data_IF_171872788852
#
_entry.id   IF_171872788852
#
_cell.length_a   1.000
_cell.length_b   1.000
_cell.length_c   1.000
_cell.angle_alpha   90.00
_cell.angle_beta   90.00
_cell.angle_gamma   90.00
#
_symmetry.space_group_name_H-M   'P 1'
#
loop_
_entity.id
_entity.type
_entity.pdbx_description
1 polymer ?
#
# COMPACT_ATOMS: atom_id res chain seq x y z
N UNK A 1 -28.39 -10.33 -32.49
CA UNK A 1 -28.70 -9.86 -31.21
C UNK A 1 -28.73 -11.19 -30.49
N UNK A 2 -27.42 -11.19 -29.48
CA UNK A 2 -27.23 -11.77 -28.97
C UNK A 2 -26.21 -10.94 -27.96
N UNK A 3 -26.69 -9.83 -26.82
CA UNK A 3 -26.23 -8.89 -25.81
C UNK A 3 -25.39 -10.30 -24.80
N UNK A 4 -24.50 -10.38 -24.55
CA UNK A 4 -23.47 -10.42 -23.80
C UNK A 4 -22.87 -9.44 -22.94
N UNK A 5 -24.25 -9.23 -21.51
CA UNK A 5 -23.40 -8.33 -20.22
C UNK A 5 -22.49 -8.96 -19.75
N UNK A 6 -21.28 -8.01 -19.63
CA UNK A 6 -20.05 -7.89 -18.79
C UNK A 6 -20.84 -8.03 -17.55
N UNK A 7 -20.44 -8.95 -16.67
CA UNK A 7 -21.16 -8.71 -15.33
C UNK A 7 -20.14 -8.08 -14.48
N UNK A 8 -20.74 -7.15 -13.29
CA UNK A 8 -19.59 -6.49 -13.13
C UNK A 8 -18.58 -6.79 -11.77
N UNK A 9 -17.40 -6.28 -11.95
CA UNK A 9 -16.58 -6.21 -11.01
C UNK A 9 -17.04 -5.56 -9.75
N UNK A 10 -17.19 -6.68 -8.62
CA UNK A 10 -18.40 -6.50 -7.41
C UNK A 10 -17.29 -5.43 -7.05
N UNK A 11 -17.44 -4.00 -6.46
CA UNK A 11 -17.72 -3.11 -5.87
C UNK A 11 -17.25 -3.37 -4.64
N UNK A 12 -16.33 -3.12 -4.02
CA UNK A 12 -15.96 -3.76 -2.29
C UNK A 12 -16.97 -1.73 -1.82
N UNK A 13 -18.14 -2.24 -1.07
CA UNK A 13 -18.80 -1.33 -1.15
C UNK A 13 -18.28 -0.03 0.18
N UNK A 14 -18.04 0.90 -0.07
CA UNK A 14 -18.00 2.05 0.82
C UNK A 14 -18.52 2.35 1.44
N UNK A 15 -18.11 2.23 2.68
CA UNK A 15 -19.36 2.64 3.76
C UNK A 15 -18.94 4.60 3.29
N UNK A 16 -20.02 4.72 3.64
CA UNK A 16 -20.49 6.40 3.48
C UNK A 16 -20.37 7.00 4.93
N UNK A 17 -20.93 8.52 5.22
CA UNK A 17 -20.67 9.08 6.43
C UNK A 17 -22.27 8.80 7.05
N UNK A 18 -23.22 8.21 6.40
CA UNK A 18 -24.21 7.97 6.31
C UNK A 18 -24.26 6.40 7.31
N UNK A 19 -23.18 5.72 7.40
CA UNK A 19 -23.50 4.27 7.37
C UNK A 19 -22.25 3.99 8.48
N UNK A 20 -22.17 5.37 9.34
CA UNK A 20 -20.84 5.30 10.57
C UNK A 20 -21.85 5.94 11.41
N UNK A 21 -21.04 5.55 12.86
CA UNK A 21 -21.54 6.41 13.64
C UNK A 21 -19.52 6.51 14.65
N UNK A 22 -19.63 8.15 14.76
CA UNK A 22 -18.26 8.81 15.48
C UNK A 22 -18.55 8.61 17.21
N UNK A 23 -17.68 7.65 17.47
CA UNK A 23 -17.62 8.17 19.10
C UNK A 23 -16.28 8.79 19.79
N UNK A 24 -17.32 9.48 20.69
CA UNK A 24 -15.95 10.29 20.96
C UNK A 24 -15.51 9.36 22.58
N UNK A 25 -14.49 9.97 23.15
CA UNK A 25 -14.22 9.11 24.20
C UNK A 25 -14.46 10.01 25.89
N UNK A 26 -15.18 8.99 26.23
CA UNK A 26 -15.79 9.39 27.38
C UNK A 26 -14.93 9.65 28.50
N UNK A 27 -14.60 11.37 28.93
CA UNK A 27 -14.29 11.50 30.21
C UNK A 27 -14.83 10.95 31.14
N UNK A 28 -14.27 9.63 31.95
CA UNK A 28 -14.70 9.18 33.34
C UNK A 28 -15.86 9.57 33.95
N UNK A 29 -17.34 8.75 33.76
CA UNK A 29 -17.98 8.93 35.41
C UNK A 29 -18.72 9.96 35.49
N UNK A 30 -18.90 11.15 35.13
CA UNK A 30 -19.82 12.10 35.89
C UNK A 30 -21.08 12.11 34.31
N UNK A 31 -21.87 11.94 34.45
CA UNK A 31 -22.97 11.75 33.17
C UNK A 31 -23.88 13.11 32.76
N UNK A 32 -22.41 14.35 32.89
CA UNK A 32 -22.63 15.70 32.23
C UNK A 32 -21.32 15.78 31.29
N UNK A 33 -21.59 16.01 29.92
CA UNK A 33 -21.04 16.00 28.91
C UNK A 33 -20.35 17.93 29.54
N UNK A 34 -19.37 17.75 29.47
CA UNK A 34 -18.24 19.36 29.97
C UNK A 34 -18.67 20.25 28.45
N UNK A 35 -18.58 21.44 29.49
CA UNK A 35 -18.72 23.09 27.83
C UNK A 35 -17.82 21.86 27.00
N UNK A 36 -16.62 21.79 27.45
CA UNK A 36 -15.22 21.20 26.42
C UNK A 36 -15.49 19.98 25.41
N UNK A 37 -16.36 19.18 26.29
CA UNK A 37 -16.54 17.79 25.50
C UNK A 37 -17.30 18.05 24.72
N UNK A 38 -18.29 18.98 24.41
CA UNK A 38 -19.22 19.88 23.82
C UNK A 38 -18.33 20.26 22.28
N UNK A 39 -17.20 21.27 22.50
CA UNK A 39 -16.62 22.04 21.74
C UNK A 39 -16.03 20.69 20.82
N UNK A 40 -15.27 20.24 21.56
CA UNK A 40 -14.21 18.72 20.96
C UNK A 40 -15.29 18.21 20.04
N UNK A 41 -16.80 18.16 20.27
CA UNK A 41 -17.62 16.86 19.61
C UNK A 41 -17.76 18.07 18.18
N UNK A 42 -18.02 18.99 18.30
CA UNK A 42 -18.28 19.89 17.36
C UNK A 42 -17.20 20.01 16.68
N UNK A 43 -15.52 20.12 16.83
CA UNK A 43 -14.69 20.07 15.99
C UNK A 43 -14.44 18.64 15.42
N UNK A 44 -14.91 17.94 15.95
CA UNK A 44 -14.70 16.53 15.66
C UNK A 44 -15.95 16.17 14.04
N UNK A 45 -16.85 16.96 14.35
CA UNK A 45 -17.95 16.48 13.91
C UNK A 45 -17.97 17.35 12.46
N UNK A 46 -17.41 18.67 12.77
CA UNK A 46 -17.26 19.62 11.66
C UNK A 46 -16.12 19.16 10.62
N UNK A 47 -15.04 18.71 11.18
CA UNK A 47 -13.85 18.06 10.46
C UNK A 47 -14.05 16.97 9.90
N UNK A 48 -14.77 15.79 10.13
CA UNK A 48 -14.89 14.70 9.49
C UNK A 48 -16.51 15.02 8.43
N UNK A 49 -17.23 16.09 8.54
CA UNK A 49 -18.10 16.16 7.72
C UNK A 49 -17.91 17.35 7.01
N UNK A 50 -17.06 17.82 6.66
CA UNK A 50 -16.17 18.94 6.40
C UNK A 50 -17.15 20.08 6.29
N UNK A 51 -17.78 20.78 7.23
CA UNK A 51 -18.83 21.66 7.50
C UNK A 51 -17.93 22.86 7.94
N UNK A 52 -16.62 22.92 7.93
CA UNK A 52 -15.72 24.43 7.61
C UNK A 52 -16.23 25.43 6.37
N UNK A 53 -16.47 25.91 6.26
CA UNK A 53 -15.70 27.01 5.13
C UNK A 53 -14.75 28.14 5.33
N UNK A 54 -14.55 28.34 7.22
CA UNK A 54 -13.56 29.40 7.28
C UNK A 54 -12.55 28.75 8.46
N UNK A 55 -11.46 28.54 7.98
CA UNK A 55 -10.42 28.25 9.70
C UNK A 55 -10.73 29.18 10.78
N UNK A 56 -11.14 30.01 11.00
CA UNK A 56 -11.32 30.24 11.86
C UNK A 56 -12.68 29.88 13.00
N UNK A 57 -13.78 29.08 12.46
CA UNK A 57 -14.39 28.56 12.75
C UNK A 57 -13.64 27.34 13.86
N UNK A 58 -12.39 26.84 13.87
CA UNK A 58 -11.69 25.59 14.11
C UNK A 58 -10.58 26.54 14.95
N UNK A 59 -10.02 27.63 14.53
CA UNK A 59 -9.35 28.58 15.70
C UNK A 59 -10.33 29.07 16.44
N UNK A 60 -11.58 29.35 16.93
CA UNK A 60 -12.70 29.53 17.59
C UNK A 60 -12.82 28.74 18.42
N UNK A 61 -13.41 27.16 18.06
CA UNK A 61 -13.53 26.12 18.65
C UNK A 61 -12.09 25.66 19.29
N UNK A 62 -11.04 25.83 19.25
CA UNK A 62 -9.96 25.74 20.10
C UNK A 62 -9.35 26.18 21.39
N UNK A 63 -9.82 27.72 20.20
CA UNK A 63 -9.93 28.83 22.22
C UNK A 63 -10.84 28.69 22.51
N UNK A 64 -11.81 27.95 22.87
CA UNK A 64 -12.97 27.79 23.47
C UNK A 64 -12.89 26.58 24.21
N UNK A 65 -11.96 26.03 23.97
CA UNK A 65 -11.76 24.71 24.90
C UNK A 65 -11.51 23.93 23.86
N UNK A 66 -12.01 23.20 23.14
CA UNK A 66 -11.74 21.68 22.00
C UNK A 66 -10.79 21.46 21.99
N UNK A 67 -10.73 20.26 22.43
CA UNK A 67 -9.07 19.84 21.99
C UNK A 67 -8.63 19.16 20.50
N UNK A 68 -7.68 19.91 20.03
CA UNK A 68 -7.57 19.87 18.48
C UNK A 68 -6.78 18.06 18.57
N UNK A 69 -6.31 17.53 19.83
CA UNK A 69 -5.62 16.16 19.65
C UNK A 69 -6.70 14.85 19.82
N UNK A 70 -8.15 15.39 20.25
CA UNK A 70 -9.01 14.36 20.05
C UNK A 70 -8.85 13.18 19.09
N UNK A 71 -8.99 12.13 19.47
CA UNK A 71 -8.76 10.50 18.86
C UNK A 71 -10.29 9.96 18.74
N UNK A 72 -11.49 10.66 17.63
CA UNK A 72 -12.75 9.73 17.69
C UNK A 72 -12.42 8.58 16.75
N UNK A 73 -13.35 7.50 17.41
CA UNK A 73 -13.62 6.30 16.89
C UNK A 73 -14.48 5.82 16.09
N UNK A 74 -13.96 5.63 14.98
CA UNK A 74 -14.98 5.20 13.93
C UNK A 74 -15.42 3.71 13.46
N UNK A 75 -16.42 3.82 13.76
CA UNK A 75 -17.44 2.39 13.64
C UNK A 75 -18.05 2.16 12.48
N UNK A 76 -18.59 0.91 12.35
CA UNK A 76 -20.11 0.76 11.25
C UNK A 76 -21.40 1.13 12.24
N UNK A 77 -22.01 1.66 11.87
CA UNK A 77 -23.46 2.47 12.30
C UNK A 77 -24.27 0.76 12.70
N UNK A 78 -24.76 1.36 14.06
CA UNK A 78 -25.57 -0.12 14.91
C UNK A 78 -24.76 -0.98 15.34
N UNK A 79 -23.07 -1.45 14.83
CA UNK A 79 -22.23 -2.45 15.24
C UNK A 79 -22.18 -2.55 16.88
N UNK A 80 -21.97 -1.41 17.42
CA UNK A 80 -22.13 -1.45 19.11
C UNK A 80 -20.78 -1.69 19.29
N UNK A 81 -19.63 -1.75 18.19
CA UNK A 81 -18.05 -1.50 17.97
C UNK A 81 -17.24 -0.81 19.01
N UNK A 82 -16.23 -1.14 19.69
CA UNK A 82 -15.60 0.28 20.23
C UNK A 82 -15.12 1.19 18.98
N UNK A 83 -14.79 0.62 17.97
CA UNK A 83 -14.69 1.14 16.50
C UNK A 83 -12.89 1.79 16.47
N UNK A 84 -12.47 2.56 15.23
CA UNK A 84 -11.10 2.95 15.49
C UNK A 84 -10.64 4.03 15.68
N UNK A 85 -9.96 3.86 16.46
CA UNK A 85 -8.96 5.92 16.87
C UNK A 85 -8.66 6.17 15.46
N UNK A 86 -8.62 7.56 14.83
CA UNK A 86 -7.84 8.24 14.51
C UNK A 86 -7.72 10.24 15.02
N UNK A 87 -6.56 10.21 15.27
CA UNK A 87 -6.29 12.07 15.45
C UNK A 87 -7.00 12.51 14.89
N UNK A 88 -7.50 13.88 14.93
CA UNK A 88 -8.28 14.97 14.10
C UNK A 88 -7.82 15.43 13.11
N UNK A 89 -6.55 15.47 12.85
CA UNK A 89 -5.60 15.78 12.40
C UNK A 89 -5.46 14.84 11.08
N UNK A 90 -5.11 13.41 11.65
CA UNK A 90 -5.59 12.72 10.06
C UNK A 90 -6.60 12.80 9.38
N UNK A 91 -8.19 13.08 10.21
CA UNK A 91 -9.29 12.61 9.42
C UNK A 91 -9.24 14.23 8.75
N UNK A 92 -8.98 15.64 9.21
CA UNK A 92 -9.21 16.45 8.26
C UNK A 92 -7.66 16.52 7.04
N UNK A 93 -6.81 15.15 6.88
CA UNK A 93 -6.67 15.11 5.41
C UNK A 93 -7.29 14.51 4.76
N UNK A 94 -7.51 14.95 2.98
CA UNK A 94 -8.25 15.02 1.98
C UNK A 94 -7.64 13.51 1.11
N UNK A 95 -8.41 12.31 0.70
CA UNK A 95 -8.21 11.25 0.44
C UNK A 95 -8.16 11.52 -1.31
N UNK A 96 -6.84 11.54 -1.69
CA UNK A 96 -7.04 11.78 -3.23
C UNK A 96 -6.43 10.66 -3.64
N UNK A 97 -6.62 9.39 -3.11
CA UNK A 97 -6.33 7.93 -4.08
C UNK A 97 -7.47 7.38 -4.80
N UNK A 98 -8.73 8.02 -4.89
CA UNK A 98 -9.91 7.45 -5.81
C UNK A 98 -10.10 6.21 -4.73
N UNK A 99 -10.67 6.37 -3.54
CA UNK A 99 -10.90 5.38 -2.78
C UNK A 99 -9.97 4.50 -2.50
N UNK A 100 -8.94 3.95 -3.20
CA UNK A 100 -8.17 2.99 -2.97
C UNK A 100 -6.92 3.03 -2.04
N UNK A 101 -7.29 3.90 -0.98
CA UNK A 101 -6.52 3.76 0.54
C UNK A 101 -7.34 4.49 1.46
N UNK A 102 -8.46 4.19 1.75
CA UNK A 102 -9.68 5.07 2.73
C UNK A 102 -9.26 4.77 4.31
N UNK A 103 -9.88 5.35 5.19
CA UNK A 103 -10.00 5.28 6.46
C UNK A 103 -10.80 4.18 6.45
N UNK A 104 -10.59 3.55 7.43
CA UNK A 104 -11.71 2.29 7.89
C UNK A 104 -12.31 1.96 9.54
N UNK A 105 -13.55 1.77 9.38
CA UNK A 105 -14.53 1.74 10.76
C UNK A 105 -14.25 0.12 11.09
N UNK A 106 -14.29 0.18 12.46
CA UNK A 106 -14.84 -1.22 12.97
C UNK A 106 -15.80 -1.47 13.43
N UNK A 107 -16.07 -2.87 12.88
CA UNK A 107 -17.68 -3.37 13.40
C UNK A 107 -17.16 -4.29 15.15
N UNK A 108 -18.20 -5.05 15.16
CA UNK A 108 -18.11 -5.90 16.62
C UNK A 108 -17.44 -7.17 16.32
N UNK A 109 -16.59 -7.16 15.48
CA UNK A 109 -16.25 -8.50 15.46
C UNK A 109 -14.31 -8.58 14.59
N UNK A 110 -14.60 -6.83 14.68
CA UNK A 110 -13.44 -6.28 15.02
C UNK A 110 -12.88 -6.27 12.75
N UNK A 111 -13.81 -6.32 12.50
CA UNK A 111 -13.71 -6.49 10.84
C UNK A 111 -13.33 -5.09 10.37
N UNK A 112 -12.91 -4.61 9.66
CA UNK A 112 -12.84 -3.00 9.06
C UNK A 112 -12.89 -2.82 7.76
N UNK A 113 -13.90 -2.22 7.52
CA UNK A 113 -14.29 -0.92 6.21
C UNK A 113 -14.00 -0.29 5.69
N UNK A 114 -13.56 -0.37 4.74
CA UNK A 114 -13.42 1.05 4.06
C UNK A 114 -14.83 2.34 4.16
N UNK A 115 -13.84 3.34 4.37
CA UNK A 115 -14.85 4.77 4.81
C UNK A 115 -14.43 5.71 3.56
N UNK A 116 -15.29 6.27 3.03
CA UNK A 116 -15.09 7.43 2.11
C UNK A 116 -15.66 8.76 3.06
N UNK A 117 -14.81 9.57 3.66
CA UNK A 117 -15.13 11.00 3.30
C UNK A 117 -15.58 12.24 2.40
N UNK A 118 -16.11 12.93 3.02
CA UNK A 118 -16.69 14.38 2.00
C UNK A 118 -15.08 15.04 1.74
N UNK A 119 -14.77 15.67 0.79
CA UNK A 119 -13.64 16.49 0.21
C UNK A 119 -13.45 17.78 0.90
N UNK A 120 -12.74 18.51 1.59
CA UNK A 120 -12.76 20.20 1.56
C UNK A 120 -13.20 20.53 -0.01
N UNK A 121 -13.38 21.68 0.33
CA UNK A 121 -14.08 22.52 -0.70
C UNK A 121 -12.95 23.20 -1.90
N UNK A 122 -11.82 23.01 -1.05
CA UNK A 122 -10.57 22.95 -2.03
C UNK A 122 -9.57 23.19 -1.32
N UNK A 123 -8.26 22.76 -2.19
CA UNK A 123 -6.80 22.48 -1.13
C UNK A 123 -6.49 23.39 -0.53
N UNK A 124 -6.81 24.62 -0.55
CA UNK A 124 -6.29 26.46 0.50
C UNK A 124 -7.03 25.79 1.46
N UNK A 125 -8.42 25.92 1.85
CA UNK A 125 -9.44 25.65 2.67
C UNK A 125 -8.57 24.33 3.48
N UNK A 126 -8.53 23.12 2.86
CA UNK A 126 -7.73 21.88 3.51
C UNK A 126 -6.32 22.16 4.71
N UNK A 127 -5.85 22.87 3.48
CA UNK A 127 -4.40 23.18 4.22
C UNK A 127 -4.83 24.45 5.27
N UNK A 128 -5.74 25.12 5.20
CA UNK A 128 -5.76 26.17 6.06
C UNK A 128 -6.80 25.53 7.64
N UNK A 129 -7.37 24.31 7.27
CA UNK A 129 -7.89 23.84 8.31
C UNK A 129 -6.74 22.79 9.54
N UNK A 130 -5.57 22.69 8.16
CA UNK A 130 -4.60 22.11 8.47
C UNK A 130 -3.82 22.87 9.96
N UNK A 131 -3.44 24.04 9.32
CA UNK A 131 -2.86 24.90 10.18
C UNK A 131 -3.68 24.95 11.10
N UNK A 132 -5.01 25.59 11.05
CA UNK A 132 -5.28 25.94 12.47
C UNK A 132 -5.51 24.80 13.41
N UNK A 133 -5.61 23.59 12.52
CA UNK A 133 -5.29 22.70 13.89
C UNK A 133 -3.80 22.63 14.73
N UNK A 134 -3.06 22.44 13.62
CA UNK A 134 -1.50 22.51 14.09
C UNK A 134 -1.33 23.93 14.73
N UNK A 135 -1.29 24.97 14.68
CA UNK A 135 -1.61 26.30 15.24
C UNK A 135 -2.38 25.38 16.72
N UNK A 136 -3.63 25.39 16.91
CA UNK A 136 -4.55 24.87 18.33
C UNK A 136 -3.72 24.26 19.02
N UNK A 137 -2.51 23.49 18.31
CA UNK A 137 -1.64 21.98 19.01
C UNK A 137 -2.15 20.91 18.76
N UNK A 138 -2.29 20.46 17.71
CA UNK A 138 -2.66 18.88 17.01
C UNK A 138 -1.38 18.45 17.19
N UNK A 139 -1.40 17.26 17.66
CA UNK A 139 0.07 16.10 17.19
C UNK A 139 0.46 16.46 16.05
N UNK A 140 1.46 16.26 15.14
CA UNK A 140 1.59 15.72 13.88
C UNK A 140 2.24 14.66 13.62
N UNK A 141 3.28 13.81 14.47
CA UNK A 141 3.68 13.03 14.96
C UNK A 141 3.08 11.94 15.48
N UNK A 142 2.25 11.89 16.36
CA UNK A 142 2.03 10.64 17.35
C UNK A 142 1.33 9.33 16.36
N UNK A 143 1.44 8.58 16.13
CA UNK A 143 0.12 7.65 15.69
C UNK A 143 -0.64 7.35 16.75
N UNK A 144 -2.39 6.90 15.92
CA UNK A 144 -2.85 5.78 16.92
C UNK A 144 -3.10 4.69 16.80
N UNK A 145 -2.11 4.17 15.22
CA UNK A 145 -2.07 2.96 15.15
C UNK A 145 -0.57 2.67 14.14
N UNK A 146 0.06 1.46 14.15
CA UNK A 146 1.04 1.54 13.18
C UNK A 146 1.06 2.30 12.21
N UNK A 147 0.00 2.70 11.06
CA UNK A 147 0.13 3.81 9.92
C UNK A 147 -0.46 4.78 9.69
N UNK A 148 -0.52 5.38 10.96
CA UNK A 148 -1.97 6.37 11.08
C UNK A 148 -1.00 7.77 11.67
N UNK A 149 0.20 8.08 11.07
CA UNK A 149 1.16 9.46 11.34
C UNK A 149 0.20 10.53 10.42
N UNK A 150 -0.19 11.52 10.90
CA UNK A 150 -0.51 12.32 9.65
C UNK A 150 0.49 12.36 8.40
N UNK A 151 1.38 12.14 8.28
CA UNK A 151 2.45 12.31 6.80
C UNK A 151 2.36 11.27 6.45
N UNK A 152 2.14 10.01 7.26
CA UNK A 152 1.67 8.61 6.39
C UNK A 152 0.13 8.80 5.91
N UNK A 153 -0.43 9.65 6.55
CA UNK A 153 -2.04 9.35 6.07
C UNK A 153 -1.82 10.68 4.46
N UNK A 154 -1.50 11.68 4.73
CA UNK A 154 -1.02 12.15 3.51
C UNK A 154 -0.40 11.51 1.97
N UNK A 155 0.59 10.32 2.45
CA UNK A 155 1.41 9.74 1.42
C UNK A 155 0.56 8.75 0.72
N UNK A 156 -0.54 8.28 2.03
CA UNK A 156 -1.80 7.26 1.49
C UNK A 156 -2.81 7.79 0.70
N UNK A 157 -3.18 8.71 0.97
CA UNK A 157 -4.22 9.44 0.01
C UNK A 157 -3.43 10.23 -0.98
N UNK A 158 -2.26 9.98 -1.40
CA UNK A 158 -1.06 11.22 -2.38
C UNK A 158 -1.98 12.50 -2.48
N UNK A 159 -1.84 13.28 -1.20
CA UNK A 159 -2.35 14.76 -0.70
C UNK A 159 -1.30 15.27 -0.81
N UNK A 160 -0.71 15.86 -2.01
CA UNK A 160 0.48 17.10 -2.00
C UNK A 160 0.24 18.18 -1.51
N UNK A 161 -0.71 18.33 -1.10
CA UNK A 161 -1.47 19.47 -0.32
C UNK A 161 -0.84 19.65 1.22
N UNK A 162 -1.46 18.68 1.67
CA UNK A 162 -1.31 18.40 3.30
C UNK A 162 0.29 17.73 3.28
N UNK A 163 0.51 16.95 2.57
CA UNK A 163 2.14 16.99 2.63
C UNK A 163 2.91 17.65 2.77
N UNK A 164 2.35 19.06 1.71
CA UNK A 164 3.83 20.30 2.10
C UNK A 164 3.39 20.93 3.25
N UNK A 165 1.46 21.60 3.60
CA UNK A 165 1.83 21.62 4.92
C UNK A 165 2.58 21.16 6.29
N UNK A 166 2.65 19.88 6.46
CA UNK A 166 3.27 18.92 7.53
C UNK A 166 4.65 19.15 7.60
N UNK A 167 5.74 18.77 6.25
CA UNK A 167 6.78 19.33 6.29
C UNK A 167 7.35 20.75 6.52
N UNK A 168 6.45 21.58 6.27
CA UNK A 168 6.68 23.11 5.97
C UNK A 168 6.17 23.45 7.83
N UNK A 169 5.71 22.84 8.68
CA UNK A 169 5.65 22.84 9.77
C UNK A 169 6.24 21.55 10.73
N UNK A 170 7.16 21.19 10.13
CA UNK A 170 8.46 20.45 11.16
C UNK A 170 7.72 18.99 11.36
N UNK A 171 6.70 18.63 10.43
CA UNK A 171 6.48 17.10 10.84
C UNK A 171 7.30 16.13 10.90
N UNK A 172 7.43 14.82 11.62
CA UNK A 172 8.76 14.11 11.78
C UNK A 172 8.62 13.09 10.29
N UNK A 173 9.60 13.17 9.58
CA UNK A 173 9.61 12.21 7.98
C UNK A 173 10.62 11.01 8.99
N UNK A 174 10.36 10.86 10.34
CA UNK A 174 10.88 9.48 10.50
C UNK A 174 10.70 9.06 11.78
N UNK A 175 9.81 7.90 12.19
CA UNK A 175 9.29 7.14 12.98
C UNK A 175 10.55 7.20 14.29
N UNK A 176 9.59 7.90 15.97
CA UNK A 176 10.59 7.39 16.89
C UNK A 176 11.02 5.90 17.46
N UNK A 177 12.37 6.31 17.36
CA UNK A 177 13.44 4.89 17.69
C UNK A 177 13.01 4.16 18.12
N UNK A 178 13.11 2.98 17.91
CA UNK A 178 12.75 1.85 18.47
C UNK A 178 10.78 1.19 18.37
N UNK A 179 10.05 2.18 17.97
CA UNK A 179 8.84 1.68 17.33
C UNK A 179 8.79 1.05 16.11
N UNK A 180 7.95 0.26 15.95
CA UNK A 180 7.69 -0.58 14.51
C UNK A 180 7.00 0.34 13.48
N UNK A 181 7.21 1.44 12.90
CA UNK A 181 6.36 1.99 12.06
C UNK A 181 6.94 1.95 11.15
N UNK A 182 6.11 2.20 10.10
CA UNK A 182 6.58 2.52 8.60
C UNK A 182 7.19 3.36 8.43
N UNK A 183 8.06 3.20 7.75
CA UNK A 183 8.87 4.24 6.98
C UNK A 183 8.52 5.00 5.93
N UNK A 184 8.25 6.58 5.69
CA UNK A 184 7.50 7.43 5.40
C UNK A 184 7.91 7.16 3.66
N UNK A 185 9.23 6.74 3.36
CA UNK A 185 9.02 6.26 1.29
C UNK A 185 8.34 4.38 1.15
N UNK A 186 8.10 3.85 2.00
CA UNK A 186 7.40 2.69 1.68
C UNK A 186 5.74 2.88 1.28
N UNK A 187 5.85 1.90 0.38
CA UNK A 187 4.36 2.01 -0.70
C UNK A 187 3.26 1.66 0.45
N UNK A 188 2.40 2.46 0.16
CA UNK A 188 1.14 2.48 1.51
C UNK A 188 0.47 0.93 0.99
N UNK A 189 0.30 0.67 2.44
CA UNK A 189 -0.26 -0.93 2.60
C UNK A 189 -1.22 -1.25 1.64
N UNK A 190 -1.22 -2.67 1.49
CA UNK A 190 -2.85 -3.33 0.80
C UNK A 190 -3.66 -3.40 1.91
N UNK A 191 -5.14 -2.82 1.34
CA UNK A 191 -5.85 -3.20 1.98
C UNK A 191 -6.12 -4.98 1.76
N UNK A 192 -6.42 -6.00 2.83
CA UNK A 192 -6.27 -7.40 2.22
C UNK A 192 -7.51 -7.85 1.25
N UNK A 193 -8.32 -7.21 1.60
CA UNK A 193 -9.82 -7.93 0.32
C UNK A 193 -9.34 -7.29 -1.12
N UNK A 194 -8.16 -6.78 -1.34
CA UNK A 194 -7.66 -6.22 -2.29
C UNK A 194 -6.45 -6.28 -2.99
N UNK A 195 -5.96 -7.72 -2.52
CA UNK A 195 -4.94 -7.78 -3.68
C UNK A 195 -5.27 -7.96 -5.23
N UNK A 196 -4.22 -7.61 -5.94
CA UNK A 196 -4.24 -8.02 -7.27
C UNK A 196 -4.97 -6.59 -8.07
N UNK A 197 -5.75 -5.72 -6.91
CA UNK A 197 -6.75 -4.62 -8.07
C UNK A 197 -5.54 -3.62 -7.79
N UNK A 198 -5.13 -3.26 -9.15
CA UNK A 198 -4.68 -1.67 -9.41
C UNK A 198 -5.27 -0.78 -9.02
N UNK A 199 -4.83 0.29 -8.79
CA UNK A 199 -4.80 1.58 -8.41
C UNK A 199 -4.65 2.62 -9.65
N UNK A 200 -5.53 3.27 -9.78
CA UNK A 200 -5.57 3.81 -10.62
C UNK A 200 -4.41 5.13 -11.32
N UNK A 201 -3.68 5.38 -12.34
CA UNK A 201 -2.89 6.32 -13.07
C UNK A 201 -2.47 7.08 -12.22
N UNK A 202 -3.78 8.07 -11.94
CA UNK A 202 -3.85 9.25 -11.48
C UNK A 202 -3.13 9.47 -10.60
N UNK A 203 -3.43 8.28 -9.29
CA UNK A 203 -3.09 8.06 -7.74
C UNK A 203 -1.49 7.80 -7.68
N UNK A 204 -1.76 6.53 -8.65
CA UNK A 204 0.09 6.46 -9.08
C UNK A 204 1.22 7.66 -9.22
N UNK A 205 0.94 8.63 -10.17
CA UNK A 205 1.52 10.15 -10.13
C UNK A 205 1.87 11.11 -8.87
N UNK A 206 0.78 10.93 -8.37
CA UNK A 206 0.33 12.01 -6.95
C UNK A 206 1.59 11.46 -6.20
N UNK A 207 1.39 9.72 -5.91
CA UNK A 207 2.13 9.14 -4.85
C UNK A 207 3.58 9.16 -5.09
N UNK A 208 4.01 8.90 -6.89
CA UNK A 208 5.71 9.22 -7.06
C UNK A 208 5.30 10.82 -6.76
N UNK A 209 4.88 11.85 -6.73
CA UNK A 209 5.47 13.64 -6.84
C UNK A 209 5.69 13.32 -5.04
N UNK A 210 4.57 12.42 -4.33
CA UNK A 210 5.43 13.04 -3.18
C UNK A 210 6.45 12.36 -2.27
N UNK A 211 6.69 11.30 -2.63
CA UNK A 211 8.00 10.29 -2.92
C UNK A 211 8.99 11.09 -3.09
N UNK A 212 9.57 11.98 -4.74
CA UNK A 212 10.25 13.28 -4.98
C UNK A 212 10.12 14.00 -4.20
N UNK A 213 9.04 14.40 -3.45
CA UNK A 213 9.33 15.35 -2.53
C UNK A 213 9.58 15.15 -0.92
N UNK A 214 9.74 13.86 -0.87
CA UNK A 214 10.33 13.54 0.47
C UNK A 214 11.78 13.40 0.69
N UNK A 215 12.23 13.03 -0.91
CA UNK A 215 13.76 13.21 -1.17
C UNK A 215 14.20 14.20 -1.68
N UNK A 216 13.83 15.14 -1.87
CA UNK A 216 14.01 16.90 -2.24
C UNK A 216 14.17 16.90 -0.52
N UNK A 217 13.36 16.98 0.51
CA UNK A 217 13.52 17.22 1.66
C UNK A 217 13.92 16.43 2.31
N UNK A 218 14.95 15.31 1.95
CA UNK A 218 16.15 14.68 2.73
C UNK A 218 16.28 13.46 1.80
N UNK A 219 17.08 13.38 1.09
CA UNK A 219 17.54 11.93 0.19
C UNK A 219 17.80 10.96 1.02
N UNK A 220 18.48 11.06 2.18
CA UNK A 220 18.60 9.81 2.93
C UNK A 220 17.50 8.85 3.54
N UNK A 221 16.32 9.44 3.28
CA UNK A 221 15.43 8.78 3.47
C UNK A 221 15.35 7.30 2.32
N UNK A 222 15.75 7.15 1.13
CA UNK A 222 15.89 6.25 0.75
C UNK A 222 16.83 5.05 0.65
N UNK A 223 17.67 5.46 2.12
CA UNK A 223 18.44 4.46 2.28
C UNK A 223 18.14 3.18 3.49
N UNK A 224 16.85 4.19 4.16
CA UNK A 224 16.40 3.66 5.45
C UNK A 224 16.22 2.13 5.51
N UNK A 225 16.03 1.84 6.69
CA UNK A 225 15.96 0.24 7.08
C UNK A 225 15.31 -0.15 8.58
N UNK A 226 14.42 -0.99 8.40
CA UNK A 226 13.70 -1.07 9.80
C UNK A 226 14.03 -2.16 10.48
N UNK A 227 13.95 -2.39 11.70
CA UNK A 227 14.46 -3.01 12.76
C UNK A 227 15.20 -4.17 12.67
N UNK A 228 14.21 -4.83 11.53
CA UNK A 228 14.74 -6.30 10.67
C UNK A 228 15.70 -6.56 9.82
N UNK A 229 16.23 -5.39 9.37
CA UNK A 229 16.88 -5.13 8.09
C UNK A 229 16.47 -4.74 6.96
N UNK A 230 15.09 -4.65 6.64
CA UNK A 230 14.37 -4.40 5.29
C UNK A 230 14.88 -2.60 5.20
N UNK A 231 15.33 -3.24 3.96
CA UNK A 231 15.71 -1.67 3.29
C UNK A 231 14.13 -1.37 2.29
N UNK A 232 13.80 -0.36 1.95
CA UNK A 232 12.56 -0.37 0.65
C UNK A 232 12.27 -0.84 0.22
N UNK A 233 13.28 -1.31 -0.83
CA UNK A 233 12.94 -2.97 -1.82
C UNK A 233 12.47 -3.42 -1.49
N UNK A 234 12.72 -4.22 0.10
CA UNK A 234 12.39 -5.39 0.71
C UNK A 234 10.68 -4.80 0.62
N UNK A 235 10.37 -3.89 1.30
CA UNK A 235 8.95 -3.15 1.78
C UNK A 235 8.18 -3.07 0.75
N UNK A 236 9.05 -2.82 -0.68
CA UNK A 236 8.20 -2.84 -1.96
C UNK A 236 7.70 -3.94 -2.25
N UNK A 237 8.61 -4.85 -2.08
CA UNK A 237 8.63 -6.33 -2.86
C UNK A 237 7.06 -7.03 -1.70
N UNK A 238 7.35 -6.43 -0.45
CA UNK A 238 5.88 -7.03 0.61
C UNK A 238 4.82 -6.33 -0.20
N UNK A 239 4.83 -5.04 -0.31
CA UNK A 239 3.22 -4.33 -0.48
C UNK A 239 2.97 -3.77 -1.88
N UNK A 240 3.31 -4.62 -3.09
CA UNK A 240 3.66 -4.10 -4.66
C UNK A 240 2.28 -5.19 -4.79
N UNK A 241 1.77 -6.38 -4.68
CA UNK A 241 0.98 -7.46 -4.73
C UNK A 241 0.24 -7.16 -5.91
N UNK A 242 0.76 -6.74 -7.13
CA UNK A 242 -0.01 -6.53 -8.25
C UNK A 242 -0.74 -5.12 -8.46
N UNK A 243 -0.43 -4.47 -7.68
CA UNK A 243 -1.46 -2.49 -7.52
C UNK A 243 -1.12 -1.59 -8.33
N UNK A 244 0.27 -2.10 -8.57
CA UNK A 244 1.06 -0.56 -9.48
C UNK A 244 1.36 -1.15 -10.65
N UNK A 245 1.59 -0.51 -11.55
CA UNK A 245 1.57 -0.57 -13.12
C UNK A 245 3.21 -0.92 -12.72
N UNK A 246 3.76 -1.70 -13.78
CA UNK A 246 5.00 -1.49 -14.33
C UNK A 246 6.28 -0.11 -14.29
N UNK A 247 5.79 0.79 -14.77
CA UNK A 247 6.13 2.18 -15.09
C UNK A 247 6.06 2.99 -13.93
N UNK A 248 5.25 2.80 -12.80
CA UNK A 248 5.42 3.11 -11.16
C UNK A 248 6.36 2.35 -10.78
N UNK A 249 6.39 1.59 -10.79
CA UNK A 249 7.29 0.44 -9.88
C UNK A 249 8.75 0.88 -10.45
N UNK A 250 8.95 0.74 -11.88
CA UNK A 250 10.16 1.17 -11.76
C UNK A 250 10.68 2.61 -11.46
N UNK A 251 9.72 3.55 -11.53
CA UNK A 251 9.99 5.00 -11.82
C UNK A 251 10.44 5.53 -9.76
N UNK A 252 9.45 4.65 -8.91
CA UNK A 252 9.99 4.44 -7.82
C UNK A 252 11.26 3.91 -7.07
N UNK A 253 11.69 2.40 -7.47
CA UNK A 253 12.58 1.91 -7.52
C UNK A 253 13.76 2.73 -8.04
N UNK A 254 13.60 3.54 -8.94
CA UNK A 254 15.12 4.55 -9.81
C UNK A 254 15.22 5.55 -8.66
N UNK A 255 13.64 5.75 -8.47
CA UNK A 255 14.10 7.25 -7.65
C UNK A 255 14.75 6.49 -6.13
N UNK A 256 15.18 5.10 -5.32
CA UNK A 256 15.56 4.68 -4.59
C UNK A 256 16.90 4.42 -4.86
N UNK A 257 17.06 3.84 -5.64
CA UNK A 257 18.60 3.39 -5.98
C UNK A 257 19.40 4.42 -6.27
N UNK A 258 18.82 5.78 -7.71
CA UNK A 258 19.54 6.86 -7.68
C UNK A 258 19.78 7.69 -6.26
N UNK A 259 19.34 7.29 -5.22
CA UNK A 259 19.59 7.76 -4.07
C UNK A 259 20.41 6.90 -3.10
N UNK A 260 21.11 5.88 -3.30
CA UNK A 260 21.53 5.18 -2.88
C UNK A 260 21.16 3.81 -2.00
N UNK A 261 19.51 3.75 -2.19
CA UNK A 261 19.05 2.79 -1.67
C UNK A 261 20.10 0.90 -2.88
N UNK A 262 20.54 0.03 -1.75
CA UNK A 262 20.53 -1.34 -2.45
C UNK A 262 20.03 -2.20 -2.67
N UNK A 263 19.82 -2.68 -4.31
CA UNK A 263 19.34 -3.62 -4.88
C UNK A 263 19.27 -5.14 -4.49
N UNK A 264 20.72 -5.48 -3.52
CA UNK A 264 21.15 -6.69 -3.37
C UNK A 264 21.27 -6.99 -2.11
N UNK A 265 20.84 -5.68 -1.25
CA UNK A 265 20.91 -6.07 0.63
C UNK A 265 20.07 -7.29 0.63
N UNK A 266 20.73 -7.84 2.28
CA UNK A 266 20.24 -8.85 3.32
C UNK A 266 19.43 -8.17 4.03
N UNK A 267 17.92 -8.69 3.89
CA UNK A 267 17.78 -9.03 5.79
C UNK A 267 18.15 -9.57 6.97
N UNK A 268 17.77 -9.30 7.91
CA UNK A 268 18.64 -10.38 9.09
C UNK A 268 18.17 -12.13 9.20
N UNK A 269 17.11 -12.42 8.04
CA UNK A 269 17.07 -13.61 7.20
C UNK A 269 17.60 -14.07 6.75
N UNK A 270 18.76 -13.00 6.15
CA UNK A 270 19.56 -13.23 4.63
C UNK A 270 18.59 -13.20 3.59
N UNK A 271 17.78 -13.01 3.61
CA UNK A 271 16.44 -12.64 2.29
C UNK A 271 17.20 -11.37 1.52
N UNK A 272 17.43 -11.29 0.48
CA UNK A 272 17.04 -10.56 -0.45
C UNK A 272 15.47 -10.01 -0.65
N UNK A 273 15.63 -8.56 -1.46
CA UNK A 273 14.28 -8.09 -2.09
C UNK A 273 13.82 -9.33 -3.23
N UNK A 274 14.55 -9.77 -4.25
CA UNK A 274 14.23 -10.71 -4.83
C UNK A 274 13.63 -12.44 -4.54
N UNK A 275 13.70 -13.02 -3.32
CA UNK A 275 13.55 -14.01 -2.95
C UNK A 275 11.80 -13.54 -1.88
N UNK A 276 11.83 -12.02 -1.46
CA UNK A 276 10.57 -11.50 -0.49
C UNK A 276 9.78 -11.24 -1.92
N UNK A 277 10.21 -11.11 -2.95
CA UNK A 277 8.92 -10.54 -3.93
C UNK A 277 8.61 -11.59 -3.96
N UNK A 278 9.11 -12.99 -4.38
CA UNK A 278 8.54 -13.82 -5.11
C UNK A 278 8.10 -14.59 -4.22
N UNK A 279 8.11 -14.62 -2.80
CA UNK A 279 6.87 -14.90 -1.74
C UNK A 279 5.81 -14.45 -2.09
N UNK A 280 6.35 -12.79 -1.81
CA UNK A 280 4.99 -12.05 -1.66
C UNK A 280 4.07 -12.30 -2.92
N UNK A 281 4.83 -12.46 -3.83
CA UNK A 281 3.66 -12.42 -5.37
C UNK A 281 3.96 -10.94 -5.97
N UNK A 282 5.27 -10.38 -6.26
CA UNK A 282 5.12 -9.25 -6.76
C UNK A 282 6.09 -8.89 -8.11
N UNK A 283 4.81 -9.14 -8.99
CA UNK A 283 5.84 -9.20 -10.17
C UNK A 283 6.42 -8.18 -10.70
N UNK A 284 6.28 -7.17 -10.32
CA UNK A 284 6.42 -5.54 -10.93
C UNK A 284 7.64 -5.60 -10.37
N UNK A 285 7.98 -5.92 -8.97
CA UNK A 285 9.22 -5.71 -8.46
C UNK A 285 10.01 -6.90 -8.88
N UNK A 286 9.80 -7.92 -8.81
CA UNK A 286 10.30 -9.10 -9.51
C UNK A 286 11.13 -8.10 -10.86
N UNK A 287 10.37 -7.75 -11.84
CA UNK A 287 10.81 -7.78 -13.12
C UNK A 287 11.53 -6.19 -13.36
N UNK A 288 11.74 -5.69 -12.49
CA UNK A 288 12.43 -4.62 -11.75
C UNK A 288 14.04 -4.89 -11.73
N UNK A 289 14.02 -5.65 -10.64
CA UNK A 289 14.98 -6.57 -9.84
C UNK A 289 15.58 -7.41 -11.03
N UNK A 290 14.67 -8.09 -11.56
CA UNK A 290 15.87 -9.13 -13.19
C UNK A 290 16.48 -8.28 -13.84
N UNK A 291 16.12 -6.75 -14.42
CA UNK A 291 17.01 -5.96 -14.66
C UNK A 291 18.18 -5.34 -14.04
N UNK A 292 18.20 -5.27 -12.87
CA UNK A 292 18.90 -4.42 -12.39
C UNK A 292 19.71 -5.04 -11.27
N UNK A 293 19.43 -6.37 -10.36
CA UNK A 293 20.22 -7.21 -10.15
C UNK A 293 21.34 -7.87 -10.91
N UNK A 294 22.56 -8.48 -10.34
CA UNK A 294 23.32 -9.33 -10.78
C UNK A 294 22.60 -10.89 -11.26
N UNK A 295 23.07 -11.37 -12.30
CA UNK A 295 22.38 -12.92 -12.67
C UNK A 295 22.75 -13.32 -12.21
N UNK A 296 23.47 -13.17 -11.17
CA UNK A 296 23.64 -14.84 -9.62
C UNK A 296 23.01 -14.73 -8.70
N UNK A 297 21.80 -13.43 -8.51
CA UNK A 297 21.07 -13.46 -7.36
C UNK A 297 19.90 -13.98 -7.97
N UNK A 298 19.61 -13.81 -9.43
CA UNK A 298 18.44 -14.46 -9.83
C UNK A 298 17.95 -15.96 -9.43
N UNK A 299 19.39 -16.50 -9.60
CA UNK A 299 19.65 -18.24 -8.82
C UNK A 299 19.73 -18.44 -7.52
N UNK A 300 19.95 -17.01 -6.57
CA UNK A 300 20.30 -17.23 -5.54
C UNK A 300 19.39 -18.15 -4.31
N UNK A 301 19.89 -19.12 -3.86
CA UNK A 301 19.37 -20.18 -3.10
C UNK A 301 19.28 -19.26 -1.43
N UNK A 302 18.83 -20.06 -0.31
CA UNK A 302 18.65 -19.33 1.01
C UNK A 302 20.18 -20.26 1.72
N UNK A 303 20.46 -19.85 2.76
CA UNK A 303 21.88 -20.14 3.02
C UNK A 303 21.37 -22.03 4.04
N UNK A 304 20.27 -22.02 3.65
CA UNK A 304 19.54 -23.23 4.09
C UNK A 304 19.74 -24.30 3.24
N UNK A 305 19.08 -24.28 1.87
CA UNK A 305 18.99 -24.81 1.19
C UNK A 305 19.30 -24.23 -0.51
N UNK A 306 20.55 -24.67 -1.12
CA UNK A 306 20.72 -23.92 -2.32
C UNK A 306 19.62 -23.75 -3.52
N UNK A 307 18.37 -25.15 -3.60
CA UNK A 307 17.77 -25.42 -4.21
C UNK A 307 16.55 -24.64 -3.79
N UNK A 308 16.07 -23.37 -2.51
CA UNK A 308 15.62 -22.69 -1.96
C UNK A 308 15.43 -21.15 -2.99
N UNK A 309 15.40 -21.23 -4.28
CA UNK A 309 15.60 -20.03 -5.09
C UNK A 309 13.76 -19.56 -4.92
N UNK A 310 14.43 -17.78 -5.32
CA UNK A 310 12.99 -17.36 -6.04
C UNK A 310 12.01 -17.72 -6.98
N UNK A 311 12.45 -18.81 -7.55
CA UNK A 311 11.30 -19.57 -8.19
C UNK A 311 10.87 -20.56 -7.60
N UNK A 312 11.38 -21.22 -6.60
CA UNK A 312 11.25 -22.29 -5.77
C UNK A 312 9.74 -21.43 -5.14
N UNK A 313 10.34 -20.75 -4.29
CA UNK A 313 9.58 -19.57 -3.46
C UNK A 313 8.14 -19.14 -4.19
N UNK A 314 8.38 -18.61 -5.49
CA UNK A 314 6.78 -18.13 -6.07
C UNK A 314 5.96 -19.41 -6.69
N UNK A 315 6.77 -20.85 -6.91
CA UNK A 315 6.08 -21.87 -6.97
C UNK A 315 5.66 -22.58 -6.21
N UNK A 316 6.10 -22.56 -4.82
CA UNK A 316 5.61 -22.97 -3.51
C UNK A 316 4.12 -22.32 -3.14
N UNK A 317 4.09 -21.13 -3.10
CA UNK A 317 3.30 -19.82 -2.74
C UNK A 317 2.10 -20.22 -4.21
N UNK A 318 2.19 -20.27 -4.94
CA UNK A 318 1.20 -20.87 -5.98
C UNK A 318 0.61 -22.18 -5.79
N UNK A 319 1.54 -22.85 -5.45
CA UNK A 319 0.76 -24.17 -4.56
C UNK A 319 -0.18 -24.44 -3.72
N UNK A 320 0.16 -23.00 -2.83
CA UNK A 320 -0.22 -23.69 -1.56
C UNK A 320 -1.38 -22.71 -1.66
N UNK A 321 -1.59 -21.76 -2.51
CA UNK A 321 -2.51 -20.78 -3.08
C UNK A 321 -3.55 -21.47 -3.72
N UNK A 322 -3.42 -22.53 -4.74
CA UNK A 322 -4.46 -23.36 -4.94
C UNK A 322 -4.53 -24.13 -4.25
N UNK A 323 -4.15 -24.76 -3.79
CA UNK A 323 -4.28 -25.48 -2.04
C UNK A 323 -5.91 -25.05 -1.40
N UNK A 324 -5.11 -24.29 -1.16
CA UNK A 324 -6.43 -23.08 -0.26
C UNK A 324 -7.29 -22.49 -0.74
N UNK A 325 -7.62 -22.17 -1.96
CA UNK A 325 -8.62 -22.20 -2.66
C UNK A 325 -9.13 -23.01 -3.18
N UNK A 326 -8.86 -24.32 -2.97
CA UNK A 326 -10.13 -25.63 -3.43
C UNK A 326 -10.26 -26.35 -2.50
N UNK A 327 -9.59 -26.02 -1.24
CA UNK A 327 -10.22 -26.79 0.77
C UNK A 327 -11.40 -26.76 0.47
N UNK A 328 -11.87 -28.05 0.99
CA UNK A 328 -13.50 -27.94 1.24
C UNK A 328 -13.51 -27.72 2.62
N UNK A 329 -13.06 -27.57 3.55
CA UNK A 329 -12.42 -27.58 4.78
C UNK A 329 -13.54 -26.32 5.12
N UNK A 330 -13.90 -26.28 6.22
CA UNK A 330 -14.30 -24.87 7.00
C UNK A 330 -13.58 -23.94 7.32
N UNK A 331 -12.41 -23.43 6.28
CA UNK A 331 -11.41 -21.95 6.14
C UNK A 331 -12.63 -21.03 5.33
N UNK A 332 -13.31 -19.64 6.50
CA UNK A 332 -14.11 -19.00 5.91
C UNK A 332 -13.75 -18.70 4.36
N UNK A 333 -14.80 -18.25 3.59
CA UNK A 333 -14.84 -18.50 2.01
C UNK A 333 -13.72 -16.97 1.98
N UNK A 334 -13.88 -15.50 3.15
CA UNK A 334 -12.42 -14.89 2.71
C UNK A 334 -11.36 -15.11 2.47
N UNK A 335 -10.94 -16.13 3.09
CA UNK A 335 -9.33 -16.94 3.33
C UNK A 335 -9.46 -17.54 1.27
N UNK A 336 -10.11 -18.36 0.92
CA UNK A 336 -10.56 -18.90 -0.05
C UNK A 336 -10.27 -17.86 -1.57
N UNK A 337 -11.63 -16.63 -1.03
CA UNK A 337 -11.32 -15.30 -2.06
C UNK A 337 -9.99 -14.95 -2.43
N UNK A 338 -9.29 -14.89 -0.75
CA UNK A 338 -8.33 -14.42 -1.02
C UNK A 338 -6.92 -15.00 -1.58
N UNK A 339 -6.65 -16.37 -1.44
CA UNK A 339 -6.09 -17.39 -2.05
C UNK A 339 -6.42 -17.41 -3.38
N UNK A 340 -7.71 -17.49 -4.07
CA UNK A 340 -7.96 -17.40 -5.31
C UNK A 340 -7.68 -15.57 -5.95
N UNK A 341 -7.33 -14.96 -5.44
CA UNK A 341 -6.67 -13.35 -5.82
C UNK A 341 -5.07 -13.45 -6.12
N UNK A 342 -4.70 -14.21 -5.55
CA UNK A 342 -3.17 -14.31 -4.93
C UNK A 342 -2.71 -15.77 -6.99
N UNK A 343 -3.45 -16.15 -6.96
CA UNK A 343 -3.07 -17.39 -8.17
C UNK A 343 -2.00 -16.64 -9.07
N UNK A 344 -2.80 -15.35 -9.90
CA UNK A 344 -2.35 -15.07 -11.05
C UNK A 344 -1.52 -13.67 -10.82
N UNK A 345 -1.12 -13.56 -9.33
CA UNK A 345 0.34 -12.56 -9.11
C UNK A 345 1.67 -13.45 -9.03
N UNK A 346 1.34 -15.08 -8.47
CA UNK A 346 2.20 -15.95 -8.19
C UNK A 346 2.88 -16.08 -9.87
N UNK A 347 1.61 -16.47 -10.40
CA UNK A 347 1.79 -16.81 -12.15
C UNK A 347 2.80 -15.95 -13.06
N UNK A 348 2.10 -15.00 -12.92
CA UNK A 348 3.29 -13.64 -13.18
C UNK A 348 4.57 -13.54 -12.87
N UNK A 349 4.43 -13.77 -11.15
CA UNK A 349 5.86 -14.02 -10.52
C UNK A 349 6.98 -14.64 -11.37
N UNK A 350 6.07 -16.03 -11.75
CA UNK A 350 7.16 -17.18 -11.85
C UNK A 350 7.49 -16.68 -13.59
N UNK A 351 6.38 -16.13 -14.50
CA UNK A 351 6.96 -15.40 -15.39
C UNK A 351 7.52 -14.78 -15.44
N UNK A 352 7.65 -13.77 -14.62
CA UNK A 352 8.57 -12.50 -15.26
C UNK A 352 10.32 -12.93 -13.87
N UNK A 353 9.92 -14.31 -13.46
CA UNK A 353 11.52 -15.31 -12.69
C UNK A 353 12.03 -15.57 -14.30
N UNK A 354 11.48 -16.11 -14.57
CA UNK A 354 11.84 -16.97 -16.04
C UNK A 354 12.43 -16.18 -16.97
N UNK A 355 11.77 -14.95 -17.00
CA UNK A 355 12.79 -13.95 -17.93
C UNK A 355 13.71 -13.20 -17.97
N UNK A 356 13.77 -13.45 -16.41
CA UNK A 356 15.06 -12.89 -15.93
C UNK A 356 15.99 -13.89 -15.85
N UNK A 357 16.06 -15.01 -16.39
CA UNK A 357 16.65 -16.12 -16.30
C UNK A 357 17.10 -17.14 -14.80
N UNK A 358 15.52 -17.54 -14.39
CA UNK A 358 15.69 -18.46 -13.49
C UNK A 358 16.30 -19.71 -13.83
N UNK A 359 16.65 -20.62 -13.56
CA UNK A 359 17.01 -21.62 -14.48
C UNK A 359 15.66 -22.64 -13.15
N UNK A 360 14.84 -23.44 -13.92
CA UNK A 360 13.98 -24.30 -13.67
C UNK A 360 14.68 -25.52 -13.07
N UNK A 361 15.76 -25.68 -13.96
CA UNK A 361 16.82 -27.07 -13.43
C UNK A 361 16.88 -27.07 -12.14
N UNK A 362 17.08 -25.56 -11.67
CA UNK A 362 17.44 -25.93 -9.87
C UNK A 362 16.35 -26.41 -9.43
N UNK A 363 15.06 -26.54 -9.51
CA UNK A 363 13.94 -26.51 -8.85
C UNK A 363 13.88 -27.91 -8.15
N UNK A 364 13.91 -28.35 -7.05
CA UNK A 364 13.96 -30.01 -6.57
C UNK A 364 12.80 -30.83 -7.36
N UNK A 365 13.34 -31.83 -7.05
CA UNK A 365 12.54 -33.41 -7.68
C UNK A 365 12.58 -34.15 -6.90
N UNK A 366 13.27 -34.37 -5.82
CA UNK A 366 13.24 -35.46 -4.46
C UNK A 366 11.75 -35.93 -4.06
N UNK A 367 10.91 -34.93 -3.82
CA UNK A 367 9.50 -35.37 -3.53
C UNK A 367 8.32 -35.04 -4.43
N UNK A 368 6.94 -35.52 -4.21
CA UNK A 368 5.92 -35.47 -4.91
C UNK A 368 5.48 -33.66 -4.83
N UNK A 369 5.99 -33.12 -3.42
CA UNK A 369 5.82 -32.12 -3.49
C UNK A 369 6.35 -31.35 -4.32
N UNK A 370 7.83 -31.19 -4.18
CA UNK A 370 8.39 -30.82 -5.32
C UNK A 370 8.27 -30.96 -6.88
N UNK A 371 7.85 -32.06 -6.96
CA UNK A 371 7.38 -32.48 -8.68
C UNK A 371 6.58 -31.90 -8.91
N UNK A 372 5.25 -31.48 -7.97
CA UNK A 372 4.08 -30.81 -8.30
C UNK A 372 4.39 -29.43 -8.49
N UNK A 373 5.07 -28.71 -7.77
CA UNK A 373 5.47 -27.15 -7.99
C UNK A 373 6.29 -26.73 -8.86
N UNK A 374 7.34 -28.00 -9.38
CA UNK A 374 8.30 -27.71 -10.96
C UNK A 374 6.86 -28.07 -11.70
N UNK A 375 5.90 -28.84 -11.30
CA UNK A 375 5.15 -28.99 -12.85
C UNK A 375 3.75 -27.97 -12.98
N UNK A 376 3.76 -27.10 -12.21
CA UNK A 376 3.54 -25.99 -11.79
C UNK A 376 3.73 -24.92 -13.09
N UNK A 377 5.31 -24.76 -13.03
CA UNK A 377 6.13 -23.65 -13.43
C UNK A 377 6.22 -23.98 -14.99
N UNK A 378 5.74 -25.45 -15.43
CA UNK A 378 6.47 -25.48 -16.99
C UNK A 378 5.36 -25.16 -18.09
N UNK A 379 4.16 -24.60 -17.89
CA UNK A 379 3.05 -24.05 -18.40
C UNK A 379 3.39 -22.72 -18.71
N UNK A 380 4.02 -22.26 -17.48
CA UNK A 380 4.64 -20.70 -17.76
C UNK A 380 5.84 -20.69 -18.27
N UNK A 381 6.76 -21.57 -18.93
CA UNK A 381 7.46 -21.26 -19.68
C UNK A 381 7.30 -21.68 -20.89
N UNK A 382 6.20 -22.04 -21.44
CA UNK A 382 5.23 -22.20 -22.30
C UNK A 382 5.01 -20.64 -22.87
N UNK A 383 4.22 -20.33 -22.08
CA UNK A 383 3.55 -18.71 -21.98
C UNK A 383 4.75 -17.34 -22.54
N UNK A 384 6.01 -17.82 -21.37
CA UNK A 384 7.23 -16.79 -22.09
C UNK A 384 7.64 -16.89 -23.29
N UNK A 385 8.01 -18.36 -23.67
CA UNK A 385 8.56 -18.65 -25.19
C UNK A 385 7.30 -18.23 -26.34
N UNK A 386 6.32 -18.41 -26.07
CA UNK A 386 5.45 -18.04 -27.15
C UNK A 386 5.11 -15.89 -26.87
N UNK A 387 5.06 -15.43 -25.92
CA UNK A 387 5.49 -14.17 -25.64
C UNK A 387 6.48 -13.55 -26.62
N UNK A 388 7.89 -13.99 -26.22
CA UNK A 388 9.27 -13.55 -26.59
C UNK A 388 9.12 -14.13 -28.32
N UNK A 389 8.58 -14.65 -29.02
CA UNK A 389 9.15 -15.26 -30.27
C UNK A 389 7.73 -14.20 -31.00
N UNK A 390 6.60 -13.45 -30.35
CA UNK A 390 5.14 -12.82 -30.96
C UNK A 390 6.18 -11.26 -31.07
N UNK A 391 6.79 -11.29 -29.97
CA UNK A 391 7.70 -9.84 -30.02
C UNK A 391 8.52 -9.22 -31.17
N UNK A 392 9.48 -10.80 -31.26
CA UNK A 392 10.65 -10.77 -31.89
C UNK A 392 10.27 -10.39 -33.52
N UNK A 393 8.79 -11.60 -33.70
CA UNK A 393 8.32 -11.36 -35.33
C UNK A 393 7.60 -9.43 -35.43
N UNK A 394 7.23 -9.26 -34.20
CA UNK A 394 6.83 -7.80 -34.18
C UNK A 394 7.47 -6.49 -34.75
N UNK A 395 8.84 -6.94 -34.02
CA UNK A 395 10.19 -6.29 -34.20
C UNK A 395 10.96 -6.65 -35.64
N UNK A 396 10.76 -7.85 -36.03
CA UNK A 396 11.58 -8.16 -37.59
C UNK A 396 10.99 -7.41 -38.80
N UNK A 397 9.44 -7.56 -38.60
CA UNK A 397 8.56 -6.44 -39.53
C UNK A 397 8.14 -5.27 -39.86
N UNK A 398 9.27 -4.41 -38.75
CA UNK A 398 8.81 -2.95 -39.03
C UNK A 398 10.14 -2.89 -40.31
N UNK A 399 9.86 -2.13 -41.38
CA UNK A 399 10.97 -1.77 -42.53
C UNK A 399 11.33 -0.51 -42.03
N UNK A 400 12.89 -0.51 -41.91
CA UNK A 400 12.98 1.29 -42.05
C UNK A 400 13.22 1.99 -42.16
N UNK A 401 12.61 2.94 -42.06
CA UNK A 401 12.43 4.44 -42.41
C UNK A 401 13.42 4.61 -43.82
N UNK A 402 13.10 5.27 -45.03
CA UNK A 402 14.10 5.86 -45.27
C UNK A 402 14.50 7.09 -45.77
N UNK A 403 15.63 7.23 -45.20
CA UNK A 403 16.58 8.40 -44.65
C UNK A 403 16.14 9.42 -45.86
N UNK A 404 15.28 10.03 -46.25
CA UNK A 404 15.47 11.31 -47.23
C UNK A 404 16.23 12.54 -46.65
N UNK A 405 17.58 12.59 -46.93
CA UNK A 405 18.78 13.88 -46.73
C UNK A 405 17.76 14.56 -47.86
N UNK A 406 17.80 16.22 -48.05
CA UNK A 406 18.57 17.33 -48.11
C UNK A 406 18.25 18.57 -47.87
#
# INVERSE_FOLDING_TARGET
>A
MASGSAEGQQSVDCLRLEDIDIRHRDHHGTGHATQQSIYSQQLTEGIIRRAFADPRQVTDLVRNGADPDSEPRLRRRGSGANGRAYRLLCLAIDNWSDNTMPIQAADSTGRLSPVVLPMWSSPELEAAILNALIDGGADMNEPTFWDSQPIRMAIRGGNESAMRVLLARGAAVRPPRGLPFRLVMELPRPIPDRVGHQVPMAYEQRLLSVYRRLIQHDATLATEQDAGGYNLIHKAASDELGRYSQAFIDSYLDLLVDNGANVTAVDAADWTPLELAADAGSPCVIDYLGRHAPSSDINRGTPGDPNETPLYFAADRLDASIALSQDPVDIGQHLRDRATSKIPLYEASVRSLLRSGADVGQMPTDTELDRRRRDLVLPQCTAVLNTDVHTGAMAASTPPLPLSGR
#
